data_IF_601798350961
#
_entry.id   IF_601798350961
#
_cell.length_a   1.000
_cell.length_b   1.000
_cell.length_c   1.000
_cell.angle_alpha   90.00
_cell.angle_beta   90.00
_cell.angle_gamma   90.00
#
_symmetry.space_group_name_H-M   'P 1'
#
loop_
_entity.id
_entity.type
_entity.pdbx_description
1 polymer ?
#
# COMPACT_ATOMS: atom_id res chain seq x y z
N UNK A 1 -20.61 -21.22 -5.19
CA UNK A 1 -20.33 -19.79 -5.33
C UNK A 1 -18.76 -19.09 -5.44
N UNK A 2 -18.26 -18.55 -6.45
CA UNK A 2 -16.98 -18.61 -6.42
C UNK A 2 -16.94 -17.18 -6.35
N UNK A 3 -16.55 -16.31 -5.12
CA UNK A 3 -15.81 -15.24 -4.88
C UNK A 3 -14.57 -15.22 -4.68
N UNK A 4 -14.35 -13.69 -5.61
CA UNK A 4 -12.88 -13.60 -5.45
C UNK A 4 -12.47 -12.26 -4.70
N UNK A 5 -11.98 -12.37 -3.63
CA UNK A 5 -11.10 -10.88 -3.02
C UNK A 5 -9.99 -10.64 -3.08
N UNK A 6 -9.71 -9.28 -2.92
CA UNK A 6 -8.58 -8.75 -3.02
C UNK A 6 -7.92 -7.91 -2.05
N UNK A 7 -6.99 -8.44 -1.48
CA UNK A 7 -6.33 -7.65 0.03
C UNK A 7 -5.23 -6.85 -0.52
N UNK A 8 -5.84 -5.54 0.12
CA UNK A 8 -4.59 -4.31 0.02
C UNK A 8 -3.87 -3.72 1.12
N UNK A 9 -2.56 -4.82 1.01
CA UNK A 9 -1.63 -4.71 2.15
C UNK A 9 -0.01 -4.64 1.43
N UNK A 10 1.15 -4.39 2.03
CA UNK A 10 2.32 -4.34 1.61
C UNK A 10 2.74 -6.03 1.23
N UNK A 11 2.28 -7.07 2.18
CA UNK A 11 2.78 -8.61 2.15
C UNK A 11 1.29 -9.07 1.35
N UNK A 12 0.39 -8.53 0.77
CA UNK A 12 -0.48 -8.90 0.18
C UNK A 12 -0.68 -10.88 -0.34
N UNK A 13 0.70 -11.02 -1.01
CA UNK A 13 0.83 -12.21 -1.04
C UNK A 13 0.65 -13.16 -0.20
N UNK A 14 1.64 -12.73 1.14
CA UNK A 14 1.19 -13.70 1.77
C UNK A 14 -0.36 -13.38 2.80
N UNK A 15 -0.99 -12.42 2.99
CA UNK A 15 -1.87 -12.09 3.11
C UNK A 15 -3.29 -12.93 2.58
N UNK A 16 -3.06 -13.23 1.02
CA UNK A 16 -3.92 -13.88 0.91
C UNK A 16 -3.61 -15.75 1.21
N UNK A 17 -2.54 -15.96 1.11
CA UNK A 17 -2.38 -17.28 2.04
C UNK A 17 -2.83 -17.29 3.28
N UNK A 18 -3.16 -16.53 3.93
CA UNK A 18 -3.13 -16.63 5.75
C UNK A 18 -4.68 -16.57 5.61
N UNK A 19 -5.03 -16.11 4.49
CA UNK A 19 -6.61 -15.75 4.78
C UNK A 19 -7.36 -17.25 4.43
N UNK A 20 -6.89 -17.58 3.18
CA UNK A 20 -7.40 -18.80 2.43
C UNK A 20 -7.17 -19.97 3.56
N UNK A 21 -5.89 -20.14 4.36
CA UNK A 21 -5.50 -20.60 5.46
C UNK A 21 -6.52 -21.15 6.35
N UNK A 22 -6.98 -20.16 7.05
CA UNK A 22 -8.13 -19.77 7.92
C UNK A 22 -9.76 -20.00 7.39
N UNK A 23 -9.90 -19.71 6.30
CA UNK A 23 -11.30 -20.20 5.31
C UNK A 23 -11.23 -21.37 5.47
N UNK A 24 -10.44 -22.06 5.05
CA UNK A 24 -9.95 -23.79 5.04
C UNK A 24 -10.31 -24.38 6.34
N UNK A 25 -9.65 -23.79 7.02
CA UNK A 25 -9.78 -24.34 8.91
C UNK A 25 -10.77 -24.09 9.03
N UNK A 26 -11.50 -23.12 9.17
CA UNK A 26 -12.73 -22.75 9.60
C UNK A 26 -14.40 -23.37 9.15
N UNK A 27 -13.65 -24.33 7.93
CA UNK A 27 -14.75 -24.86 6.97
C UNK A 27 -15.55 -23.85 6.52
N UNK A 28 -15.61 -22.63 5.89
CA UNK A 28 -15.83 -22.13 5.11
C UNK A 28 -15.80 -22.63 3.47
N UNK A 29 -14.74 -23.17 3.32
CA UNK A 29 -14.12 -23.21 1.84
C UNK A 29 -13.62 -24.55 1.81
N UNK A 30 -13.40 -25.01 0.50
CA UNK A 30 -12.71 -26.62 0.58
C UNK A 30 -11.66 -26.37 0.10
N UNK A 31 -11.49 -25.47 -1.11
CA UNK A 31 -10.51 -25.02 -1.85
C UNK A 31 -10.41 -23.78 -2.14
N UNK A 32 -9.16 -22.80 -2.34
CA UNK A 32 -8.85 -21.56 -2.57
C UNK A 32 -7.25 -21.99 -3.62
N UNK A 33 -7.43 -20.82 -4.17
CA UNK A 33 -6.06 -19.68 -5.23
C UNK A 33 -5.51 -18.91 -4.15
N UNK A 34 -4.06 -18.46 -4.08
CA UNK A 34 -4.25 -17.50 -3.07
C UNK A 34 -2.66 -17.21 -4.12
N UNK A 35 -2.55 -15.62 -4.34
CA UNK A 35 -1.40 -14.93 -4.63
C UNK A 35 -1.58 -13.69 -4.55
N UNK A 36 -0.73 -13.23 -5.49
CA UNK A 36 -0.04 -11.48 -5.07
C UNK A 36 0.27 -10.99 -6.41
N UNK A 37 -0.68 -10.03 -7.20
CA UNK A 37 0.56 -9.37 -8.55
C UNK A 37 0.33 -7.94 -8.44
N UNK A 38 1.57 -7.61 -8.98
CA UNK A 38 2.17 -6.07 -8.55
C UNK A 38 2.97 -5.50 -9.88
N UNK A 39 2.32 -4.63 -10.51
CA UNK A 39 2.84 -4.22 -12.33
C UNK A 39 3.25 -2.70 -11.78
N UNK A 40 4.14 -2.26 -11.31
CA UNK A 40 4.96 -1.11 -10.98
C UNK A 40 5.36 0.13 -12.04
N UNK A 41 5.83 -0.85 -12.98
CA UNK A 41 6.04 0.03 -14.65
C UNK A 41 4.65 0.33 -14.76
N UNK A 42 3.67 -0.04 -14.55
CA UNK A 42 2.36 0.34 -15.01
C UNK A 42 1.33 0.94 -14.51
N UNK A 43 2.04 1.58 -13.39
CA UNK A 43 0.94 2.05 -12.17
C UNK A 43 0.46 3.40 -13.01
N UNK A 44 -0.86 3.50 -12.70
CA UNK A 44 -1.41 4.92 -13.04
C UNK A 44 -0.69 6.22 -12.40
N UNK A 45 -1.14 7.11 -13.07
CA UNK A 45 -1.28 8.83 -12.42
C UNK A 45 -2.67 8.77 -12.20
N UNK A 46 -2.58 9.27 -10.88
CA UNK A 46 -4.36 9.63 -10.31
C UNK A 46 -4.04 11.45 -9.97
N UNK A 47 -5.73 11.51 -10.41
CA UNK A 47 -6.05 12.67 -10.14
C UNK A 47 -7.28 13.36 -9.47
N UNK A 48 -6.92 14.47 -8.47
CA UNK A 48 -8.31 14.87 -7.86
C UNK A 48 -9.39 14.96 -8.63
N UNK A 49 -10.46 15.25 -8.13
CA UNK A 49 -11.55 15.55 -8.60
C UNK A 49 -11.52 17.15 -8.29
N UNK A 50 -11.81 17.79 -8.99
CA UNK A 50 -12.17 19.72 -8.98
C UNK A 50 -12.92 19.93 -7.68
N UNK A 51 -12.49 20.73 -6.69
CA UNK A 51 -13.52 21.14 -5.47
C UNK A 51 -14.36 22.15 -5.29
N UNK A 52 -14.41 22.64 -7.09
CA UNK A 52 -15.24 23.77 -7.16
C UNK A 52 -15.68 23.68 -8.64
N UNK A 53 -16.40 24.49 -9.38
CA UNK A 53 -16.86 24.78 -10.58
C UNK A 53 -15.76 25.52 -11.22
N UNK A 54 -15.06 25.01 -12.62
CA UNK A 54 -13.93 26.28 -12.80
C UNK A 54 -12.92 25.96 -11.75
N UNK A 55 -12.40 25.33 -11.30
CA UNK A 55 -11.15 24.56 -10.70
C UNK A 55 -10.15 25.39 -11.38
N UNK A 56 -9.07 26.06 -11.40
CA UNK A 56 -7.71 25.86 -11.53
C UNK A 56 -6.96 25.37 -10.77
N UNK A 57 -7.01 23.90 -9.56
CA UNK A 57 -6.11 23.02 -9.42
C UNK A 57 -6.22 21.71 -10.35
N UNK A 58 -4.88 22.10 -10.75
CA UNK A 58 -4.40 20.99 -11.75
C UNK A 58 -3.24 19.74 -10.76
N UNK A 59 -3.83 19.01 -10.20
CA UNK A 59 -2.65 18.45 -9.36
C UNK A 59 -2.58 16.43 -10.27
N UNK A 60 -1.90 16.28 -10.56
CA UNK A 60 -1.78 14.95 -11.24
C UNK A 60 -0.44 13.81 -9.69
N UNK A 61 -0.19 13.18 -9.45
CA UNK A 61 -0.10 11.79 -8.49
C UNK A 61 0.71 10.83 -9.52
N UNK A 62 1.90 10.11 -8.91
CA UNK A 62 2.39 8.87 -9.31
C UNK A 62 1.75 7.75 -8.06
N UNK A 63 1.09 6.78 -8.72
CA UNK A 63 0.84 5.72 -8.15
C UNK A 63 1.93 4.55 -7.88
N UNK A 64 3.10 4.46 -8.54
CA UNK A 64 4.20 3.87 -8.57
C UNK A 64 4.43 3.16 -7.50
N UNK A 65 4.91 4.53 -6.29
CA UNK A 65 5.44 3.89 -4.94
C UNK A 65 5.23 5.65 -3.97
N UNK A 66 5.03 5.30 -3.18
CA UNK A 66 4.69 5.96 -1.42
C UNK A 66 3.37 6.80 -1.81
N UNK A 67 3.75 8.20 -1.13
CA UNK A 67 2.47 9.14 -0.30
C UNK A 67 2.02 9.79 -1.56
N UNK A 68 0.49 9.93 -1.56
CA UNK A 68 -0.39 10.51 -2.37
C UNK A 68 -1.46 10.60 -1.35
N UNK A 69 -1.99 12.05 -2.42
CA UNK A 69 -3.52 12.63 -1.18
C UNK A 69 -3.45 12.58 0.44
N UNK A 70 -2.05 13.14 0.74
CA UNK A 70 -1.63 13.12 1.94
C UNK A 70 -2.76 14.30 2.88
N UNK A 71 -2.98 13.21 4.06
CA UNK A 71 -4.21 14.25 5.33
C UNK A 71 -3.23 14.91 5.93
N UNK A 72 -3.77 16.13 5.79
CA UNK A 72 -2.91 16.84 6.87
C UNK A 72 -2.79 16.44 8.23
N UNK A 73 -4.08 15.48 8.79
CA UNK A 73 -3.56 15.27 9.91
C UNK A 73 -2.91 13.76 10.21
N UNK A 74 -2.50 13.42 9.07
CA UNK A 74 -1.91 12.17 8.89
C UNK A 74 0.10 12.69 9.14
N UNK A 75 -0.08 13.85 8.27
CA UNK A 75 1.47 14.59 8.49
C UNK A 75 1.77 14.69 9.79
N UNK A 76 0.55 15.38 10.74
CA UNK A 76 1.04 16.23 11.91
C UNK A 76 0.98 15.49 12.96
N UNK A 77 0.17 13.96 13.06
CA UNK A 77 0.38 13.32 14.05
C UNK A 77 1.05 12.12 13.60
N UNK A 78 1.44 12.03 12.49
CA UNK A 78 2.99 10.33 12.28
C UNK A 78 3.74 10.80 11.22
N UNK A 79 3.55 12.22 10.35
CA UNK A 79 4.86 12.06 9.43
C UNK A 79 4.11 11.49 8.18
N UNK A 80 4.57 11.89 6.84
CA UNK A 80 4.53 11.33 5.89
C UNK A 80 5.67 10.70 5.28
N UNK A 81 7.05 10.49 5.68
CA UNK A 81 8.35 10.11 5.91
C UNK A 81 8.41 9.09 4.35
N UNK A 82 9.22 9.15 3.30
CA UNK A 82 9.02 7.97 2.55
C UNK A 82 9.59 6.55 3.19
N UNK A 83 9.61 5.80 2.53
CA UNK A 83 10.05 4.55 2.66
C UNK A 83 11.19 4.51 3.30
N UNK A 84 11.96 5.28 2.10
CA UNK A 84 13.70 5.10 2.32
C UNK A 84 14.29 5.80 3.41
N UNK A 85 13.26 7.03 4.19
CA UNK A 85 13.38 7.60 5.49
C UNK A 85 13.41 7.00 6.78
N UNK A 86 12.45 5.87 6.26
CA UNK A 86 12.15 5.09 7.48
C UNK A 86 13.32 4.38 7.78
N UNK A 87 13.83 3.32 6.53
CA UNK A 87 15.13 2.67 6.95
C UNK A 87 15.97 3.46 7.25
N UNK A 88 16.37 4.78 7.27
CA UNK A 88 17.24 5.45 7.18
C UNK A 88 17.14 5.87 9.09
N UNK A 89 16.05 6.31 9.38
CA UNK A 89 15.50 6.10 10.91
C UNK A 89 15.65 4.73 11.29
N UNK A 90 15.40 4.01 11.21
CA UNK A 90 16.08 2.94 11.59
C UNK A 90 17.23 2.34 11.58
N UNK A 91 18.52 2.62 10.66
CA UNK A 91 19.70 2.81 10.75
C UNK A 91 20.34 3.59 12.04
N UNK A 92 20.04 4.96 11.94
CA UNK A 92 19.77 5.80 12.82
C UNK A 92 20.16 5.22 14.39
N UNK A 93 18.51 4.62 14.35
CA UNK A 93 18.01 4.46 15.55
C UNK A 93 18.92 3.72 16.43
N UNK A 94 19.01 2.69 15.57
CA UNK A 94 19.95 1.24 15.82
C UNK A 94 21.13 1.27 15.84
N UNK A 95 22.02 2.00 15.10
CA UNK A 95 23.12 2.49 14.72
C UNK A 95 23.68 1.33 14.09
N UNK A 96 23.20 1.60 12.88
CA UNK A 96 23.45 0.34 11.40
C UNK A 96 24.75 1.33 10.84
N UNK A 97 25.63 0.67 10.69
CA UNK A 97 26.83 1.11 9.87
C UNK A 97 26.18 1.15 8.01
N UNK A 98 26.50 1.81 7.23
CA UNK A 98 26.46 1.56 5.96
C UNK A 98 27.59 0.33 5.25
N UNK A 99 28.35 -0.49 5.89
CA UNK A 99 28.58 -1.23 5.53
C UNK A 99 28.33 -2.49 5.83
N UNK A 100 28.00 -2.76 6.53
CA UNK A 100 26.80 -3.96 7.20
C UNK A 100 25.12 -4.18 6.58
#
# INVERSE_FOLDING_TARGET
MTGGHVIPRIMRGLEAVAVAARAIQAGDIELAIASGVESMTRAPFVMPKAGAAWSRGNEVFDTTIGWRFVNPRMAADYGTGSMPKTAQNLADDYGLSRAD
#
